data_IF_704830001919
#
_entry.id   IF_704830001919
#
_cell.length_a   1.000
_cell.length_b   1.000
_cell.length_c   1.000
_cell.angle_alpha   90.00
_cell.angle_beta   90.00
_cell.angle_gamma   90.00
#
_symmetry.space_group_name_H-M   'P 1'
#
loop_
_entity.id
_entity.type
_entity.pdbx_description
1 polymer ?
#
# COMPACT_ATOMS: atom_id res chain seq x y z
N UNK A 1 5.89 26.92 -9.98
CA UNK A 1 6.23 25.87 -10.39
C UNK A 1 5.47 24.91 -9.07
N UNK A 2 3.88 24.54 -9.09
CA UNK A 2 3.42 23.59 -7.74
C UNK A 2 4.19 22.59 -7.74
N UNK A 3 5.14 22.54 -6.83
CA UNK A 3 5.50 21.46 -5.67
C UNK A 3 3.95 20.98 -5.09
N UNK A 4 3.77 19.73 -5.84
CA UNK A 4 2.11 19.22 -5.00
C UNK A 4 3.14 18.25 -4.59
N UNK A 5 3.01 17.87 -2.75
CA UNK A 5 3.97 17.45 -2.00
C UNK A 5 4.03 16.00 -2.41
N UNK A 6 5.03 15.22 -2.67
CA UNK A 6 5.11 13.68 -3.04
C UNK A 6 5.10 13.10 -1.74
N UNK A 7 4.32 12.58 -1.69
CA UNK A 7 3.84 11.94 -0.62
C UNK A 7 4.75 10.54 -0.40
N UNK A 8 6.06 10.45 0.17
CA UNK A 8 7.05 9.63 -0.09
C UNK A 8 7.27 9.03 1.63
N UNK A 9 6.83 7.91 2.16
CA UNK A 9 7.49 7.36 3.15
C UNK A 9 8.83 6.01 2.95
N UNK A 10 9.81 6.49 3.75
CA UNK A 10 11.27 5.53 3.58
C UNK A 10 11.47 4.94 4.57
N UNK A 11 11.62 3.84 5.03
CA UNK A 11 12.06 3.08 6.47
C UNK A 11 13.22 2.06 6.36
N UNK A 12 14.04 1.08 6.82
CA UNK A 12 14.34 0.02 6.93
C UNK A 12 13.83 -1.52 5.62
N UNK A 13 12.73 -1.22 6.37
CA UNK A 13 11.79 -2.32 5.98
C UNK A 13 10.24 -1.88 5.00
N UNK A 14 10.83 -0.74 4.42
CA UNK A 14 9.43 -0.50 3.54
C UNK A 14 9.62 0.72 2.80
N UNK A 15 8.91 0.68 1.96
CA UNK A 15 8.75 1.94 1.09
C UNK A 15 7.10 2.43 0.61
N UNK A 16 6.60 3.23 1.22
CA UNK A 16 5.69 3.37 0.63
C UNK A 16 5.18 5.03 0.04
N UNK A 17 4.90 4.95 -0.99
CA UNK A 17 4.97 6.43 -1.62
C UNK A 17 3.00 6.70 -2.63
N UNK A 18 3.02 8.03 -2.94
CA UNK A 18 1.57 7.95 -4.12
C UNK A 18 2.53 8.82 -5.17
N UNK A 19 1.90 8.23 -6.29
CA UNK A 19 2.29 8.47 -7.95
C UNK A 19 1.75 9.53 -8.51
N UNK A 20 2.01 9.73 -9.60
CA UNK A 20 1.10 11.29 -9.93
C UNK A 20 -0.17 10.82 -10.50
N UNK A 21 -0.79 9.92 -10.62
CA UNK A 21 -2.02 9.20 -11.10
C UNK A 21 -3.09 9.00 -10.25
N UNK A 22 -2.18 9.48 -8.30
CA UNK A 22 -2.71 9.26 -7.67
C UNK A 22 -2.59 7.94 -7.14
N UNK A 23 -2.37 6.66 -7.81
CA UNK A 23 -1.97 5.10 -7.39
C UNK A 23 -1.24 5.40 -6.12
N UNK A 24 -1.62 4.59 -4.65
CA UNK A 24 -0.55 4.23 -3.89
C UNK A 24 -0.11 3.42 -4.15
N UNK A 25 1.30 2.88 -3.34
CA UNK A 25 2.15 1.68 -3.35
C UNK A 25 2.81 1.46 -2.35
N UNK A 26 2.86 0.54 -2.04
CA UNK A 26 3.66 -0.19 -0.51
C UNK A 26 4.54 -1.30 -1.35
N UNK A 27 5.47 -1.02 -1.03
CA UNK A 27 6.61 -1.71 -0.78
C UNK A 27 7.35 -2.48 0.44
N UNK A 28 7.27 -3.62 0.44
CA UNK A 28 8.07 -4.47 1.36
C UNK A 28 8.93 -5.01 1.25
N UNK A 29 10.20 -4.32 1.91
CA UNK A 29 11.42 -4.88 1.87
C UNK A 29 12.07 -6.11 2.80
N UNK A 30 11.59 -6.19 3.97
CA UNK A 30 11.66 -7.12 5.41
C UNK A 30 10.58 -7.45 6.53
N UNK A 31 10.43 -8.37 7.09
CA UNK A 31 9.69 -8.23 7.85
C UNK A 31 8.47 -7.37 8.47
N UNK A 32 7.31 -7.03 8.16
CA UNK A 32 6.97 -6.42 8.89
C UNK A 32 5.83 -6.63 9.85
N UNK A 33 5.24 -5.60 11.27
CA UNK A 33 4.64 -6.32 11.66
C UNK A 33 2.88 -5.59 11.02
N UNK A 34 2.17 -6.77 11.79
CA UNK A 34 0.86 -6.47 11.46
C UNK A 34 0.15 -4.88 11.51
N UNK A 35 0.16 -4.93 12.98
CA UNK A 35 0.11 -3.28 13.25
C UNK A 35 0.72 -2.08 12.56
N UNK A 36 1.99 -2.34 12.01
CA UNK A 36 2.48 -1.69 10.99
C UNK A 36 2.10 -1.73 9.42
N UNK A 37 1.42 -2.97 9.05
CA UNK A 37 1.02 -3.15 7.85
C UNK A 37 -0.85 -2.26 7.88
N UNK A 38 -1.14 -2.43 8.64
CA UNK A 38 -2.51 -1.48 8.48
C UNK A 38 -2.37 -0.04 9.04
N UNK A 39 -1.12 0.49 9.94
CA UNK A 39 -1.36 2.00 9.79
C UNK A 39 -0.87 2.46 8.43
N UNK A 40 0.24 1.33 7.94
CA UNK A 40 0.72 2.01 6.16
C UNK A 40 -0.31 2.17 5.48
N UNK A 41 -1.32 1.53 5.45
CA UNK A 41 -2.44 1.44 4.76
C UNK A 41 -3.42 2.35 4.91
N UNK A 42 -3.78 2.70 6.72
CA UNK A 42 -4.79 4.06 6.99
C UNK A 42 -4.01 5.48 6.20
N UNK A 43 -2.56 5.45 6.14
CA UNK A 43 -1.77 6.21 5.99
C UNK A 43 -1.92 6.58 4.16
N UNK A 44 -1.74 5.63 3.63
CA UNK A 44 -1.57 5.68 2.31
C UNK A 44 -2.95 6.15 1.68
N UNK A 45 -4.02 5.20 2.08
CA UNK A 45 -5.56 5.92 1.85
C UNK A 45 -6.32 6.91 2.16
N UNK A 46 -5.49 7.61 3.59
CA UNK A 46 -5.97 8.80 3.57
C UNK A 46 -5.03 10.14 2.83
N UNK A 47 -3.89 9.59 2.60
CA UNK A 47 -2.77 10.34 1.38
C UNK A 47 -3.60 10.69 -0.29
N UNK A 48 -4.04 9.09 -0.87
CA UNK A 48 -4.67 9.09 -1.59
C UNK A 48 -6.02 9.94 -2.02
N UNK A 49 -6.85 10.02 -0.73
CA UNK A 49 -8.34 10.83 -0.97
C UNK A 49 -8.10 11.82 -1.12
N UNK A 50 -7.39 12.73 -0.07
CA UNK A 50 -6.65 14.18 -0.35
C UNK A 50 -6.66 14.22 -1.54
N UNK A 51 -5.51 13.45 -2.54
CA UNK A 51 -5.23 13.62 -4.28
C UNK A 51 -6.53 13.31 -4.93
N UNK A 52 -7.53 13.02 -4.66
CA UNK A 52 -8.34 12.54 -5.32
C UNK A 52 -9.54 13.15 -5.22
N UNK A 53 -9.85 14.32 -4.49
CA UNK A 53 -10.67 15.17 -3.98
C UNK A 53 -12.02 15.03 -4.89
N UNK A 54 -12.12 15.46 -6.13
CA UNK A 54 -13.49 15.02 -7.07
C UNK A 54 -13.34 13.77 -7.93
N UNK A 55 -12.87 12.69 -7.76
CA UNK A 55 -13.39 11.14 -7.77
C UNK A 55 -12.65 10.13 -6.77
N UNK A 56 -14.07 9.86 -5.75
CA UNK A 56 -13.86 9.16 -5.14
C UNK A 56 -13.65 7.36 -5.55
N UNK A 57 -14.43 7.11 -6.82
CA UNK A 57 -14.34 5.88 -6.99
C UNK A 57 -12.70 4.95 -7.27
N UNK A 58 -11.76 5.52 -7.58
CA UNK A 58 -10.37 4.94 -7.61
C UNK A 58 -9.53 5.30 -6.79
N UNK A 59 -9.67 4.77 -5.67
CA UNK A 59 -8.56 4.56 -5.08
C UNK A 59 -8.15 3.00 -5.29
N UNK A 60 -6.37 3.56 -6.08
CA UNK A 60 -5.48 2.24 -6.32
C UNK A 60 -4.55 2.20 -5.33
N UNK A 61 -4.45 0.97 -4.77
CA UNK A 61 -3.12 0.40 -3.96
C UNK A 61 -2.62 -0.68 -4.75
N UNK A 62 -1.10 -0.76 -4.93
CA UNK A 62 -0.24 -1.77 -4.89
C UNK A 62 0.70 -2.14 -4.33
N UNK A 63 0.58 -2.94 -3.92
CA UNK A 63 1.75 -3.64 -2.65
C UNK A 63 2.37 -5.05 -3.23
N UNK A 64 3.72 -4.43 -3.08
CA UNK A 64 4.96 -5.24 -3.62
C UNK A 64 5.70 -5.82 -2.50
N UNK A 65 6.04 -7.06 -2.84
CA UNK A 65 6.44 -8.10 -1.70
C UNK A 65 7.06 -9.10 -2.16
N UNK A 66 8.43 -9.62 -1.86
CA UNK A 66 8.85 -11.09 -1.95
C UNK A 66 8.35 -12.25 -1.71
N UNK A 67 7.89 -13.44 -2.87
CA UNK A 67 7.39 -14.87 -2.09
C UNK A 67 7.76 -15.38 -0.60
N UNK A 68 9.29 -15.24 -0.73
CA UNK A 68 9.77 -15.59 0.60
C UNK A 68 9.13 -14.30 1.61
N UNK A 69 9.21 -12.91 2.02
CA UNK A 69 8.48 -12.41 2.74
C UNK A 69 7.19 -12.90 2.59
N UNK A 70 6.54 -12.74 1.68
CA UNK A 70 4.71 -13.13 1.88
C UNK A 70 4.48 -14.61 2.27
N UNK A 71 5.06 -15.17 2.20
CA UNK A 71 5.02 -16.98 2.54
C UNK A 71 5.17 -16.89 4.05
N UNK A 72 5.78 -15.99 4.38
CA UNK A 72 6.37 -16.04 6.36
C UNK A 72 5.25 -15.14 6.68
N UNK A 73 4.42 -14.45 6.28
CA UNK A 73 3.58 -12.80 6.41
C UNK A 73 2.84 -13.94 7.80
N UNK A 74 2.02 -13.54 8.90
CA UNK A 74 1.07 -14.20 9.37
C UNK A 74 -0.30 -14.46 8.63
N UNK A 75 -0.90 -15.58 9.02
CA UNK A 75 -2.65 -15.68 8.80
C UNK A 75 -3.23 -14.26 8.99
N UNK A 76 -3.35 -13.43 10.03
CA UNK A 76 -3.79 -12.34 10.25
C UNK A 76 -3.14 -11.30 8.69
N UNK A 77 -2.35 -11.36 8.96
CA UNK A 77 -1.91 -10.28 7.62
C UNK A 77 -1.85 -10.52 6.55
N UNK A 78 -2.29 -11.92 5.52
CA UNK A 78 -2.64 -12.55 4.53
C UNK A 78 -3.99 -12.07 4.46
N UNK A 79 -4.85 -12.78 5.49
CA UNK A 79 -6.34 -12.39 5.56
C UNK A 79 -6.64 -10.85 5.90
N UNK A 80 -6.30 -9.96 5.64
CA UNK A 80 -5.91 -8.94 6.14
C UNK A 80 -5.95 -8.10 3.85
N UNK A 81 -4.86 -8.79 3.49
CA UNK A 81 -5.02 -8.44 2.06
C UNK A 81 -5.59 -9.56 1.45
N UNK A 82 -6.26 -9.94 1.73
CA UNK A 82 -7.19 -10.48 1.03
C UNK A 82 -8.52 -9.74 0.97
N UNK A 83 -9.07 -9.77 2.36
CA UNK A 83 -10.59 -8.14 2.48
C UNK A 83 -9.85 -7.05 2.05
N UNK A 84 -8.84 -6.66 1.96
CA UNK A 84 -8.62 -5.45 1.02
C UNK A 84 -8.90 -5.60 -0.36
N UNK A 85 -8.89 -6.69 -1.00
CA UNK A 85 -9.03 -7.24 -2.33
C UNK A 85 -10.33 -7.50 -2.49
N UNK A 86 -11.23 -7.89 -1.34
CA UNK A 86 -12.55 -8.34 -1.74
C UNK A 86 -13.82 -7.65 -1.85
N UNK A 87 -13.16 -6.63 -0.27
CA UNK A 87 -14.57 -5.51 -0.04
C UNK A 87 -14.42 -4.23 0.18
N UNK A 88 -13.26 -3.63 -0.28
CA UNK A 88 -12.97 -2.26 0.29
C UNK A 88 -13.51 -1.88 -1.25
N UNK A 89 -14.23 -0.77 -1.48
CA UNK A 89 -14.64 0.23 -3.00
C UNK A 89 -12.91 1.01 -3.58
N UNK A 90 -11.73 0.04 -3.51
CA UNK A 90 -10.62 -0.03 -3.59
C UNK A 90 -9.65 -0.94 -4.62
N UNK A 91 -9.00 -0.80 -5.53
CA UNK A 91 -8.66 -1.01 -6.50
C UNK A 91 -6.98 -1.70 -5.62
N UNK A 92 -7.52 -2.88 -5.39
CA UNK A 92 -5.94 -3.73 -4.77
C UNK A 92 -5.05 -4.47 -5.27
N UNK A 93 -4.05 -4.62 -5.95
CA UNK A 93 -3.25 -5.33 -6.30
C UNK A 93 -1.98 -5.96 -5.71
N UNK A 94 -1.75 -7.16 -5.86
CA UNK A 94 -0.57 -7.89 -4.78
C UNK A 94 0.47 -8.40 -5.63
N UNK A 95 1.57 -7.67 -5.77
CA UNK A 95 2.32 -8.06 -6.54
C UNK A 95 3.73 -9.25 -6.02
N UNK A 96 3.90 -10.29 -6.21
CA UNK A 96 4.80 -10.90 -6.00
C UNK A 96 6.07 -10.43 -6.39
N UNK A 97 7.38 -10.29 -6.22
CA UNK A 97 8.51 -9.74 -7.01
C UNK A 97 9.49 -10.86 -6.52
N UNK A 98 10.11 -11.22 -7.51
CA UNK A 98 11.50 -12.03 -7.38
C UNK A 98 12.50 -11.31 -6.85
N UNK A 99 13.20 -11.60 -6.06
CA UNK A 99 14.37 -11.24 -5.38
C UNK A 99 15.32 -12.21 -5.84
#
# INVERSE_FOLDING_TARGET
MNESEIFIRKSANYRVWVDEAGVGHIRVLKRINFTTLVALFQELHGEIRKRIAGNPGKVHIIFYISKSLYDEMSVNAKEFLGFCQSCMGIKFELVLIEL
#
